data_IF_582294191840
#
_entry.id   IF_582294191840
#
_cell.length_a   1.000
_cell.length_b   1.000
_cell.length_c   1.000
_cell.angle_alpha   90.00
_cell.angle_beta   90.00
_cell.angle_gamma   90.00
#
_symmetry.space_group_name_H-M   'P 1'
#
loop_
_entity.id
_entity.type
_entity.pdbx_description
1 polymer ?
#
# COMPACT_ATOMS: atom_id res chain seq x y z
N UNK A 1 -31.86 24.17 -16.21
CA UNK A 1 -30.77 24.34 -16.28
C UNK A 1 -30.55 22.89 -15.88
N UNK A 2 -29.00 21.97 -16.18
CA UNK A 2 -28.35 21.20 -16.54
C UNK A 2 -27.31 20.69 -15.86
N UNK A 3 -27.64 19.68 -14.98
CA UNK A 3 -26.24 18.97 -14.04
C UNK A 3 -25.58 17.84 -14.88
N UNK A 4 -24.61 17.76 -14.41
CA UNK A 4 -23.52 16.60 -14.93
C UNK A 4 -23.09 16.15 -13.83
N UNK A 5 -23.17 14.64 -13.23
CA UNK A 5 -22.20 14.21 -13.16
C UNK A 5 -21.53 13.27 -13.37
N UNK A 6 -20.09 13.36 -13.23
CA UNK A 6 -18.76 12.40 -13.97
C UNK A 6 -18.30 11.41 -12.69
N UNK A 7 -18.36 10.35 -12.84
CA UNK A 7 -17.61 9.23 -12.35
C UNK A 7 -16.44 8.62 -12.89
N UNK A 8 -15.24 8.81 -12.46
CA UNK A 8 -13.95 8.52 -12.84
C UNK A 8 -13.34 6.91 -12.30
N UNK A 9 -13.22 6.17 -12.21
CA UNK A 9 -12.30 4.68 -12.08
C UNK A 9 -11.07 5.35 -11.29
N UNK A 10 -10.33 5.40 -9.97
CA UNK A 10 -9.10 5.95 -9.98
C UNK A 10 -8.70 4.98 -8.81
N UNK A 11 -7.51 4.03 -9.32
CA UNK A 11 -6.74 3.28 -8.67
C UNK A 11 -5.92 3.68 -7.49
N UNK A 12 -6.45 3.69 -6.60
CA UNK A 12 -5.79 4.18 -5.27
C UNK A 12 -4.80 3.34 -4.09
N UNK A 13 -3.64 3.06 -4.03
CA UNK A 13 -2.36 2.80 -3.29
C UNK A 13 -2.85 2.76 -1.93
N UNK A 14 -3.40 1.66 -1.00
CA UNK A 14 -3.81 1.75 -0.10
C UNK A 14 -2.55 1.29 1.10
N UNK A 15 -1.91 2.05 2.17
CA UNK A 15 -0.85 1.49 2.75
C UNK A 15 -1.84 1.35 4.55
N UNK A 16 -1.73 0.00 4.50
CA UNK A 16 -2.37 -0.16 6.32
C UNK A 16 -1.20 -0.80 6.93
N UNK A 17 -1.11 -0.36 8.12
CA UNK A 17 0.03 -0.98 9.15
C UNK A 17 -0.66 -2.09 10.03
N UNK A 18 -0.49 -3.55 9.73
CA UNK A 18 -0.93 -4.68 10.62
C UNK A 18 -0.25 -4.86 11.77
N UNK A 19 -0.70 -4.87 13.42
CA UNK A 19 0.24 -5.18 14.23
C UNK A 19 -0.72 -6.21 14.50
N UNK A 20 0.17 -7.39 15.03
CA UNK A 20 -0.24 -8.41 15.46
C UNK A 20 0.82 -8.92 17.05
N UNK A 21 0.13 -8.50 18.16
CA UNK A 21 0.81 -9.31 19.11
C UNK A 21 0.49 -11.09 19.74
N UNK A 22 0.62 -11.35 20.76
CA UNK A 22 0.15 -12.40 21.25
C UNK A 22 -1.51 -12.88 21.47
N UNK A 23 -1.89 -11.86 21.88
CA UNK A 23 -3.64 -11.97 22.26
C UNK A 23 -4.19 -10.79 21.26
N UNK A 24 -3.87 -9.98 20.61
CA UNK A 24 -4.69 -9.25 19.51
C UNK A 24 -4.13 -9.06 18.24
N UNK A 25 -4.65 -8.74 17.34
CA UNK A 25 -4.20 -8.53 16.23
C UNK A 25 -5.05 -6.36 15.99
N UNK A 26 -4.40 -5.73 15.59
CA UNK A 26 -5.06 -4.49 14.83
C UNK A 26 -4.42 -4.26 13.33
N UNK A 27 -5.12 -3.18 12.68
CA UNK A 27 -5.38 -2.83 11.60
C UNK A 27 -5.50 -0.92 11.52
N UNK A 28 -4.24 -0.13 11.17
CA UNK A 28 -4.48 1.11 10.90
C UNK A 28 -4.23 1.65 9.33
N UNK A 29 -5.10 2.38 8.89
CA UNK A 29 -4.68 2.88 7.54
C UNK A 29 -3.65 4.22 8.30
N UNK A 30 -2.35 3.43 7.33
CA UNK A 30 -1.47 5.43 7.19
C UNK A 30 -1.83 6.15 6.26
N UNK A 31 -2.24 5.70 5.12
CA UNK A 31 -2.50 6.47 4.04
C UNK A 31 -3.50 5.91 2.76
N UNK A 32 -3.59 6.82 2.05
CA UNK A 32 -4.18 6.72 0.36
C UNK A 32 -3.44 7.22 -0.58
N UNK A 33 -2.55 6.61 -1.81
CA UNK A 33 -1.95 7.11 -2.62
C UNK A 33 -2.42 7.21 -3.74
N UNK A 34 -1.98 8.31 -4.99
CA UNK A 34 -2.29 8.24 -6.70
C UNK A 34 -1.64 6.56 -7.28
N UNK A 35 -0.56 6.85 -7.14
CA UNK A 35 0.23 6.02 -7.39
C UNK A 35 0.97 4.86 -6.70
N UNK A 36 1.76 4.17 -6.67
CA UNK A 36 2.40 3.07 -5.75
C UNK A 36 3.97 2.92 -5.76
N UNK A 37 4.34 3.90 -6.47
CA UNK A 37 5.87 4.63 -5.96
C UNK A 37 5.24 5.55 -4.60
N UNK A 38 4.44 6.37 -4.48
CA UNK A 38 5.01 7.07 -3.52
C UNK A 38 4.11 6.10 -1.86
N UNK A 39 3.41 5.00 -2.70
CA UNK A 39 2.84 4.09 -1.20
C UNK A 39 3.83 3.45 -1.08
N UNK A 40 4.71 2.50 -1.75
CA UNK A 40 6.19 1.84 -1.55
C UNK A 40 7.17 3.05 -0.93
N UNK A 41 7.33 4.32 -1.08
CA UNK A 41 8.13 5.33 -0.47
C UNK A 41 7.80 5.21 1.42
N UNK A 42 6.37 5.63 1.26
CA UNK A 42 5.80 5.51 2.54
C UNK A 42 6.03 4.63 3.62
N UNK A 43 5.52 3.07 2.56
CA UNK A 43 5.90 1.73 3.83
C UNK A 43 7.33 1.83 4.38
N UNK A 44 7.95 2.05 3.10
CA UNK A 44 9.51 1.41 3.56
C UNK A 44 9.88 2.71 4.55
N UNK A 45 9.64 3.82 4.32
CA UNK A 45 9.79 4.99 5.98
C UNK A 45 8.75 5.06 6.96
N UNK A 46 7.97 3.87 7.10
CA UNK A 46 7.48 3.23 8.29
C UNK A 46 8.17 2.36 8.37
N UNK A 47 8.46 1.10 7.85
CA UNK A 47 9.21 -0.09 8.27
C UNK A 47 10.61 0.50 9.09
N UNK A 48 11.03 1.47 8.06
CA UNK A 48 12.15 2.27 8.54
C UNK A 48 12.18 2.91 9.99
N UNK A 49 11.01 3.14 10.46
CA UNK A 49 10.57 4.40 11.58
C UNK A 49 10.48 2.82 12.44
N UNK A 50 9.62 1.98 12.96
CA UNK A 50 9.22 1.01 13.59
C UNK A 50 10.27 0.07 13.78
N UNK A 51 11.54 -0.34 12.59
CA UNK A 51 12.58 -0.65 13.34
C UNK A 51 13.50 -0.27 14.41
N UNK A 52 13.61 1.18 13.96
CA UNK A 52 14.35 2.38 14.50
C UNK A 52 13.66 2.12 16.05
N UNK A 53 12.57 1.90 16.36
CA UNK A 53 11.60 1.86 17.60
C UNK A 53 11.61 0.55 18.13
N UNK A 54 12.38 -0.01 17.66
CA UNK A 54 12.78 -1.77 17.75
C UNK A 54 12.01 -2.69 17.55
N UNK A 55 10.59 -2.56 16.62
CA UNK A 55 9.78 -2.99 16.23
C UNK A 55 10.05 -4.23 15.08
N UNK A 56 10.22 -5.48 14.78
CA UNK A 56 10.37 -6.19 14.17
C UNK A 56 9.08 -5.95 12.78
N UNK A 57 9.30 -4.89 11.68
CA UNK A 57 8.72 -4.87 10.92
C UNK A 57 9.18 -5.29 9.21
N UNK A 58 8.07 -5.94 8.44
CA UNK A 58 8.71 -5.77 6.99
C UNK A 58 7.44 -5.39 5.99
N UNK A 59 7.63 -4.69 5.43
CA UNK A 59 6.66 -4.36 3.91
C UNK A 59 6.33 -5.68 3.15
N UNK A 60 5.06 -6.23 2.87
CA UNK A 60 4.83 -6.64 1.90
C UNK A 60 3.79 -5.98 0.80
N UNK A 61 3.74 -6.41 -0.38
CA UNK A 61 2.83 -5.72 -1.61
C UNK A 61 1.83 -7.01 -2.07
N UNK A 62 0.32 -6.39 -1.92
CA UNK A 62 -0.80 -7.45 -2.15
C UNK A 62 -1.13 -6.79 -3.73
N UNK A 63 -1.58 -7.62 -4.04
CA UNK A 63 -1.59 -6.54 -5.89
C UNK A 63 -0.96 -6.50 -7.01
N UNK A 64 -1.02 -6.35 -8.00
CA UNK A 64 -0.33 -5.61 -9.17
C UNK A 64 0.08 -4.67 -9.15
N UNK A 65 1.10 -4.26 -9.26
CA UNK A 65 1.43 -3.20 -9.99
C UNK A 65 1.13 -2.70 -11.29
N UNK A 66 1.30 -1.27 -11.56
CA UNK A 66 0.82 -0.72 -13.11
C UNK A 66 1.39 -1.35 -14.36
N UNK A 67 2.47 -1.65 -14.08
CA UNK A 67 3.17 -2.30 -14.90
C UNK A 67 2.32 -3.79 -14.84
N UNK A 68 1.98 -4.43 -13.89
CA UNK A 68 1.87 -5.58 -13.97
C UNK A 68 0.09 -5.85 -14.19
N UNK A 69 -0.60 -4.97 -14.20
CA UNK A 69 -1.99 -4.59 -14.33
C UNK A 69 -1.85 -4.06 -15.82
N UNK A 70 -0.99 -3.60 -16.68
CA UNK A 70 -1.29 -3.32 -18.08
C UNK A 70 -0.31 -4.72 -18.95
N UNK A 71 0.97 -5.60 -18.20
CA UNK A 71 1.37 -6.81 -18.67
C UNK A 71 0.31 -7.61 -19.26
N UNK A 72 -0.21 -7.60 -17.68
CA UNK A 72 -1.54 -8.84 -17.72
C UNK A 72 -0.72 -10.02 -17.04
N UNK A 73 0.62 -9.62 -16.67
CA UNK A 73 1.42 -10.69 -16.34
C UNK A 73 2.26 -9.83 -14.53
N UNK A 74 2.17 -10.74 -13.52
CA UNK A 74 3.10 -11.21 -12.70
C UNK A 74 4.46 -10.53 -12.74
N UNK A 75 5.03 -9.40 -12.24
CA UNK A 75 6.33 -9.10 -12.20
C UNK A 75 7.06 -9.66 -11.39
N UNK A 76 7.20 -11.05 -11.11
CA UNK A 76 8.17 -11.97 -10.25
C UNK A 76 9.22 -10.79 -9.53
N UNK A 77 8.79 -10.05 -8.24
CA UNK A 77 9.93 -9.60 -7.53
C UNK A 77 11.20 -11.00 -7.30
N UNK A 78 12.17 -10.61 -8.35
CA UNK A 78 13.83 -10.76 -7.78
C UNK A 78 14.42 -10.90 -6.36
N UNK A 79 14.70 -11.75 -5.85
CA UNK A 79 15.00 -12.04 -4.43
C UNK A 79 16.26 -11.46 -4.24
#
# INVERSE_FOLDING_TARGET
MKTEYQVRPVTRYIVTRYASDADSASSTLVGEFANGQQADLVADAMVAKDQADGIESIRTRHGLSLGEVISGQRLEQGA
#
